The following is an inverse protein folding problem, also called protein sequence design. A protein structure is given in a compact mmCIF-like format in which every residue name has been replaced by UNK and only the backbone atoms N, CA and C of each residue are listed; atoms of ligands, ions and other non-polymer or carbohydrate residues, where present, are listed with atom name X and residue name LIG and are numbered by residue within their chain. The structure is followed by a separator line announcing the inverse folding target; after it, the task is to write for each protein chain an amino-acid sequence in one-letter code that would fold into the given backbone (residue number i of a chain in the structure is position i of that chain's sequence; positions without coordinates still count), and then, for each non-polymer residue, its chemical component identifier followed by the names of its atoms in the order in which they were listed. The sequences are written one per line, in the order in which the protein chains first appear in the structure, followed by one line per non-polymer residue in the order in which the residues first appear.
data_IF_936702086522
#
_entry.id   IF_936702086522
#
_cell.length_a   1.000
_cell.length_b   1.000
_cell.length_c   1.000
_cell.angle_alpha   90.00
_cell.angle_beta   90.00
_cell.angle_gamma   90.00
#
_symmetry.space_group_name_H-M   'P 1'
#
loop_
_entity.id
_entity.type
_entity.pdbx_description
1 polymer ?
#
# COMPACT_ATOMS: atom_id res chain seq x y z
N UNK A 1 8.90 -2.34 -18.27
CA UNK A 1 8.49 -3.38 -17.11
C UNK A 1 8.70 -2.69 -16.21
N UNK A 2 8.19 -2.59 -15.01
CA UNK A 2 8.62 -2.47 -13.98
C UNK A 2 8.77 -3.33 -13.29
N UNK A 3 9.96 -3.30 -11.96
CA UNK A 3 10.54 -4.72 -11.23
C UNK A 3 9.57 -4.63 -10.11
N UNK A 4 9.00 -5.51 -9.35
CA UNK A 4 8.40 -5.50 -8.44
C UNK A 4 8.87 -5.18 -6.75
N UNK A 5 10.11 -4.84 -7.02
CA UNK A 5 11.39 -4.08 -6.21
C UNK A 5 11.34 -2.56 -5.63
N UNK A 6 10.65 -2.53 -7.34
CA UNK A 6 10.53 -1.17 -7.71
C UNK A 6 9.36 -0.26 -7.00
N UNK A 7 8.60 -0.89 -6.97
CA UNK A 7 7.01 -0.92 -6.08
C UNK A 7 6.86 -0.38 -4.82
N UNK A 8 6.38 0.58 -4.07
CA UNK A 8 5.88 1.34 -2.99
C UNK A 8 4.46 0.55 -2.02
N UNK A 9 3.94 0.94 -3.28
CA UNK A 9 2.30 0.58 -3.01
C UNK A 9 1.39 0.48 -4.30
N UNK A 10 0.15 -0.33 -4.46
CA UNK A 10 -1.10 -0.06 -5.44
C UNK A 10 -1.80 0.05 -4.71
N UNK A 11 -2.75 1.24 -5.49
CA UNK A 11 -3.72 1.72 -5.41
C UNK A 11 -4.96 1.25 -6.56
N UNK A 12 -6.04 0.80 -6.26
CA UNK A 12 -7.50 0.61 -7.16
C UNK A 12 -8.25 1.77 -7.33
N UNK A 13 -7.83 2.74 -8.20
CA UNK A 13 -8.91 3.52 -9.21
C UNK A 13 -9.70 3.01 -9.92
N UNK A 14 -11.18 3.47 -9.33
CA UNK A 14 -12.21 2.63 -10.54
C UNK A 14 -11.50 1.94 -11.61
N UNK A 15 -11.17 1.74 -12.70
CA UNK A 15 -11.08 0.83 -13.93
C UNK A 15 -9.63 0.65 -13.77
N UNK A 16 -8.70 0.64 -13.19
CA UNK A 16 -7.34 0.86 -13.22
C UNK A 16 -6.98 0.44 -11.63
N UNK A 17 -5.52 -0.01 -12.09
CA UNK A 17 -4.50 -0.01 -10.48
C UNK A 17 -3.62 0.92 -10.61
N UNK A 18 -3.52 2.21 -10.52
CA UNK A 18 -1.93 2.60 -9.73
C UNK A 18 -0.74 1.83 -9.39
N UNK A 19 0.21 1.62 -9.84
CA UNK A 19 1.39 1.36 -9.27
C UNK A 19 2.43 1.99 -8.97
N UNK A 20 2.29 3.29 -7.72
CA UNK A 20 3.35 3.92 -7.43
C UNK A 20 4.68 3.22 -6.77
N UNK A 21 5.49 3.65 -7.75
CA UNK A 21 7.31 3.80 -7.73
C UNK A 21 7.97 5.03 -7.07
N UNK A 22 9.36 5.36 -6.75
CA UNK A 22 9.84 6.40 -6.08
C UNK A 22 9.63 7.82 -7.37
N UNK A 23 9.53 7.54 -8.84
CA UNK A 23 9.75 8.77 -9.54
C UNK A 23 8.27 9.31 -10.40
N UNK A 24 6.98 8.25 -9.65
CA UNK A 24 5.89 8.52 -10.10
C UNK A 24 4.76 7.40 -9.91
N UNK A 25 4.15 7.38 -11.05
CA UNK A 25 2.86 6.19 -10.92
C UNK A 25 2.72 5.50 -12.27
N UNK A 26 2.02 4.28 -12.60
CA UNK A 26 1.77 3.64 -13.91
C UNK A 26 0.64 2.89 -13.36
N UNK A 27 -0.61 3.16 -14.46
CA UNK A 27 -1.38 2.66 -14.54
C UNK A 27 -1.43 0.78 -15.17
N UNK A 28 -2.14 0.23 -14.78
CA UNK A 28 -2.32 -1.30 -15.16
C UNK A 28 -3.96 -2.22 -14.86
N UNK A 29 -4.25 -2.42 -15.77
CA UNK A 29 -5.70 -3.09 -15.93
C UNK A 29 -5.47 -4.64 -14.46
N UNK A 30 -4.40 -4.96 -14.34
CA UNK A 30 -4.69 -5.75 -13.15
C UNK A 30 -5.24 -5.56 -12.01
N UNK A 31 -6.62 -6.14 -11.91
CA UNK A 31 -7.27 -5.68 -10.61
C UNK A 31 -7.08 -6.06 -9.04
N UNK A 32 -6.66 -5.28 -8.30
CA UNK A 32 -5.98 -5.24 -7.27
C UNK A 32 -6.35 -6.72 -6.40
N UNK A 33 -7.40 -7.30 -6.10
CA UNK A 33 -7.73 -8.53 -5.69
C UNK A 33 -6.45 -9.89 -6.41
N UNK A 34 -6.38 -9.75 -7.78
CA UNK A 34 -5.69 -10.73 -8.42
C UNK A 34 -4.04 -10.42 -8.06
N UNK A 35 -3.57 -9.35 -8.09
CA UNK A 35 -2.36 -8.41 -7.62
C UNK A 35 -1.96 -9.22 -6.12
N UNK A 36 -3.41 -8.94 -5.33
CA UNK A 36 -2.97 -9.36 -3.85
C UNK A 36 -2.77 -11.06 -3.72
N UNK A 37 -3.33 -11.97 -4.86
CA UNK A 37 -3.27 -13.52 -4.97
C UNK A 37 -1.56 -14.11 -5.67
N UNK A 38 -0.66 -12.93 -6.64
CA UNK A 38 0.14 -12.93 -7.01
C UNK A 38 1.48 -12.25 -6.08
N UNK A 39 0.99 -11.82 -5.50
CA UNK A 39 2.30 -11.06 -4.17
C UNK A 39 2.42 -12.27 -2.72
N UNK A 40 3.75 -11.93 -2.59
CA UNK A 40 4.01 -12.33 -1.18
C UNK A 40 3.41 -11.67 -0.30
N UNK A 41 2.07 -12.01 0.60
CA UNK A 41 1.69 -11.41 1.61
C UNK A 41 2.61 -11.31 2.80
N UNK A 42 4.05 -11.79 3.17
CA UNK A 42 4.92 -11.41 3.93
C UNK A 42 5.10 -9.59 3.39
N UNK A 43 5.84 -9.68 1.92
CA UNK A 43 6.42 -8.61 1.60
C UNK A 43 5.28 -7.35 1.62
N UNK A 44 4.24 -7.81 1.05
CA UNK A 44 2.95 -6.64 0.87
C UNK A 44 1.91 -6.91 1.39
N UNK A 45 1.35 -6.10 2.39
CA UNK A 45 0.36 -5.86 3.06
C UNK A 45 -1.15 -5.47 2.27
N UNK A 46 -2.12 -5.60 2.57
CA UNK A 46 -3.37 -5.29 1.83
C UNK A 46 -3.44 -4.36 3.64
N UNK A 47 -3.96 -2.73 3.62
CA UNK A 47 -3.87 -1.93 4.25
C UNK A 47 -5.29 -1.37 4.37
N UNK A 48 -6.09 -1.46 3.22
CA UNK A 48 -6.72 -0.75 2.89
C UNK A 48 -7.65 -1.93 1.89
N UNK A 49 -9.17 -1.55 1.34
CA UNK A 49 -9.55 -2.63 0.59
C UNK A 49 -9.16 -2.25 -0.81
N UNK A 50 -8.85 -1.01 -0.94
CA UNK A 50 -8.24 -0.30 -2.21
C UNK A 50 -6.55 -0.41 -2.41
N UNK A 51 -6.04 -0.59 -1.20
CA UNK A 51 -4.44 -0.26 -1.09
C UNK A 51 -3.69 -1.80 -0.49
N UNK A 52 -2.68 -1.85 -1.28
CA UNK A 52 -1.62 -2.88 -0.71
C UNK A 52 -0.53 -2.33 -0.91
N UNK A 53 0.56 -2.20 0.50
CA UNK A 53 1.71 -1.67 0.44
C UNK A 53 2.88 -2.43 0.64
N UNK A 54 4.14 -2.48 -0.06
CA UNK A 54 5.48 -3.07 0.31
C UNK A 54 5.81 -2.52 1.45
N UNK A 55 6.15 -3.87 2.66
CA UNK A 55 6.03 -3.70 4.38
C UNK A 55 7.37 -2.85 4.52
N UNK A 56 8.59 -3.31 3.25
CA UNK A 56 10.27 -2.74 3.50
C UNK A 56 9.54 -1.03 3.30
N UNK A 57 8.59 -0.74 2.78
CA UNK A 57 8.46 1.00 2.17
C UNK A 57 7.95 1.54 3.80
N UNK A 58 7.41 0.71 4.18
CA UNK A 58 6.78 1.44 5.70
C UNK A 58 7.62 1.86 6.48
N UNK A 59 7.47 3.30 6.83
CA UNK A 59 8.13 3.94 7.93
C UNK A 59 7.87 4.11 9.36
N UNK A 60 6.57 3.61 9.10
CA UNK A 60 5.75 3.87 10.59
C UNK A 60 4.44 3.91 10.51
N UNK A 61 4.04 4.40 11.67
CA UNK A 61 2.55 4.74 11.75
C UNK A 61 2.26 5.34 12.69
N UNK A 62 0.98 6.37 12.42
CA UNK A 62 0.92 7.43 13.24
C UNK A 62 -1.19 7.48 13.68
N UNK A 63 -1.20 8.04 14.19
CA UNK A 63 -3.10 7.99 14.40
C UNK A 63 -3.37 9.59 14.26
N UNK A 64 -3.77 10.16 13.45
CA UNK A 64 -5.12 10.87 13.01
C UNK A 64 -5.92 11.65 14.22
N UNK A 65 -5.84 12.87 14.00
CA UNK A 65 -6.89 13.78 14.69
C UNK A 65 -8.54 12.53 14.96
N UNK A 66 -8.27 12.44 13.82
CA UNK A 66 -9.95 11.40 13.79
C UNK A 66 -9.94 9.98 14.53
N UNK A 67 -8.40 9.59 15.04
CA UNK A 67 -8.31 8.53 15.13
C UNK A 67 -8.19 7.27 14.07
N UNK A 68 -7.80 7.64 12.92
CA UNK A 68 -7.46 6.95 12.03
C UNK A 68 -6.38 6.89 11.93
N UNK A 69 -5.81 5.03 11.69
CA UNK A 69 -4.75 4.52 11.56
C UNK A 69 -4.02 5.61 10.53
N UNK A 70 -2.37 5.88 9.91
CA UNK A 70 -1.71 6.29 8.98
C UNK A 70 -0.64 5.50 8.94
N UNK A 71 -0.11 4.61 7.63
CA UNK A 71 1.01 4.45 6.91
C UNK A 71 1.84 5.72 7.05
N UNK A 72 3.00 5.77 7.42
CA UNK A 72 4.21 7.23 6.56
C UNK A 72 4.86 5.35 5.64
N UNK A 73 5.41 6.15 4.72
CA UNK A 73 5.78 5.99 3.77
C UNK A 73 7.60 5.91 3.51
N UNK A 74 8.27 5.57 3.22
CA UNK A 74 9.84 5.92 2.97
C UNK A 74 9.82 6.10 1.48
N UNK A 75 10.34 7.41 1.13
CA UNK A 75 10.89 7.92 0.09
C UNK A 75 9.48 8.76 -0.84
N UNK A 76 8.39 9.01 0.16
CA UNK A 76 7.55 9.40 -0.93
C UNK A 76 6.59 10.16 1.04
N UNK A 77 6.14 11.46 0.28
CA UNK A 77 5.35 12.10 1.54
C UNK A 77 3.76 11.64 1.92
N UNK A 78 3.08 11.28 0.88
CA UNK A 78 2.03 10.90 0.84
C UNK A 78 1.87 9.34 2.02
N UNK A 79 0.47 9.75 2.67
CA UNK A 79 0.09 8.81 3.92
C UNK A 79 -0.91 8.04 3.40
N UNK A 80 -0.93 6.67 3.63
CA UNK A 80 -1.88 5.92 3.12
C UNK A 80 -2.35 5.46 4.74
N UNK A 81 -4.07 5.91 4.50
CA UNK A 81 -5.08 5.41 5.54
C UNK A 81 -5.15 3.85 5.59
N UNK A 82 -5.38 3.25 6.68
CA UNK A 82 -4.97 1.99 7.62
C UNK A 82 -6.85 1.70 7.47
N UNK A 83 -7.64 0.80 6.95
CA UNK A 83 -8.78 0.20 7.34
C UNK A 83 -8.81 -0.25 8.94
N UNK A 84 -9.57 -0.30 9.33
CA UNK A 84 -9.79 -0.85 10.93
C UNK A 84 -9.87 -2.37 10.53
N UNK A 85 -9.84 -3.14 9.89
CA UNK A 85 -9.99 -4.41 9.73
C UNK A 85 -8.60 -5.13 9.30
N UNK A 86 -7.93 -4.15 8.64
CA UNK A 86 -6.03 -4.21 8.89
C UNK A 86 -5.40 -3.33 9.66
N UNK A 87 -5.97 -3.20 10.49
CA UNK A 87 -5.12 -2.15 11.84
C UNK A 87 -3.71 -3.46 12.59
N UNK A 88 -4.69 -4.47 12.45
CA UNK A 88 -3.96 -5.72 13.52
C UNK A 88 -2.71 -6.08 13.04
N UNK A 89 -2.20 -5.52 11.67
CA UNK A 89 -0.74 -5.92 10.56
C UNK A 89 0.26 -4.74 11.86
N UNK A 90 -0.23 -3.74 12.11
CA UNK A 90 0.39 -2.90 12.33
C UNK A 90 0.87 -2.86 14.14
N UNK A 91 0.42 -4.15 15.07
CA UNK A 91 0.05 -3.95 16.45
C UNK A 91 1.79 -4.32 16.90
N UNK A 92 2.58 -4.79 16.33
CA UNK A 92 3.85 -5.56 16.48
C UNK A 92 4.87 -3.88 16.12
N UNK A 93 4.44 -3.10 15.27
CA UNK A 93 5.39 -2.39 15.09
C UNK A 93 5.89 -1.04 16.03
#
# INVERSE_FOLDING_TARGET
LIAIDEVIYFQSNDKYTSVFVADGEHLIRTPLRQLREQLDPQQFWQIHRSVIVAARHVAGTRTDFRGRLLVKLKGRDEQLVVSRNFADLFRQM
#
